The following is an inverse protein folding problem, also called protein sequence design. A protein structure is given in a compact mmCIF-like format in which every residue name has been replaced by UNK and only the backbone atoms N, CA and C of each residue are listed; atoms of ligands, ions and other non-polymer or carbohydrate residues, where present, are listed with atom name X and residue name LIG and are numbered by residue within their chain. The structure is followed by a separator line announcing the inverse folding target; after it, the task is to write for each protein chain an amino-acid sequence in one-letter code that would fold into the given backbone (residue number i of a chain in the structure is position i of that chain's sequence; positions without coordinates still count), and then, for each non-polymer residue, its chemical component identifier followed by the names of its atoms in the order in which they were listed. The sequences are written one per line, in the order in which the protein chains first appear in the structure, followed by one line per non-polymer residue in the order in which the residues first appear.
data_IF_695651564199
#
_entry.id   IF_695651564199
#
_cell.length_a   1.000
_cell.length_b   1.000
_cell.length_c   1.000
_cell.angle_alpha   90.00
_cell.angle_beta   90.00
_cell.angle_gamma   90.00
#
_symmetry.space_group_name_H-M   'P 1'
#
loop_
_entity.id
_entity.type
_entity.pdbx_description
1 polymer ?
#
# COMPACT_ATOMS: atom_id res chain seq x y z
N UNK A 1 -15.36 -7.18 -0.23
CA UNK A 1 -15.18 -5.84 0.65
C UNK A 1 -15.33 -6.54 2.28
N UNK A 2 -13.94 -6.41 2.34
CA UNK A 2 -13.47 -6.42 3.94
C UNK A 2 -14.49 -5.27 4.67
N UNK A 3 -14.89 -5.59 6.33
CA UNK A 3 -15.37 -4.09 6.51
C UNK A 3 -14.67 -3.22 7.04
N UNK A 4 -13.27 -2.79 7.15
CA UNK A 4 -12.24 -2.01 7.24
C UNK A 4 -12.37 -0.85 6.22
N UNK A 5 -11.88 -1.87 4.37
CA UNK A 5 -12.15 -0.98 3.34
C UNK A 5 -13.77 -0.14 2.91
N UNK A 6 -14.64 -0.99 4.04
CA UNK A 6 -15.58 -0.08 3.22
C UNK A 6 -16.01 0.96 4.50
N UNK A 7 -15.28 1.11 5.81
CA UNK A 7 -15.25 1.73 6.78
C UNK A 7 -14.00 2.93 5.95
N UNK A 8 -13.38 2.99 5.75
CA UNK A 8 -12.43 3.98 5.17
C UNK A 8 -12.84 4.69 4.28
N UNK A 9 -14.09 4.23 2.69
CA UNK A 9 -14.65 4.50 2.05
C UNK A 9 -15.90 5.60 2.40
N UNK A 10 -16.84 4.97 3.60
CA UNK A 10 -18.21 5.73 3.85
C UNK A 10 -18.01 6.47 5.02
N UNK A 11 -16.75 6.18 6.06
CA UNK A 11 -16.86 6.77 7.29
C UNK A 11 -17.21 8.48 6.59
N UNK A 12 -15.82 8.83 5.91
CA UNK A 12 -15.33 10.46 5.62
C UNK A 12 -16.59 10.99 4.57
N UNK A 13 -16.86 10.61 4.62
CA UNK A 13 -18.42 11.01 3.67
C UNK A 13 -19.73 11.02 4.78
N UNK A 14 -19.80 10.95 5.83
CA UNK A 14 -20.47 10.55 6.85
C UNK A 14 -20.43 11.36 8.19
N UNK A 15 -19.32 11.93 8.00
CA UNK A 15 -18.59 12.81 9.14
C UNK A 15 -17.45 11.86 10.33
N UNK A 16 -16.78 11.25 9.55
CA UNK A 16 -15.99 10.29 10.39
C UNK A 16 -16.29 9.01 11.03
N UNK A 17 -15.23 8.60 11.89
CA UNK A 17 -16.10 7.94 13.23
C UNK A 17 -16.39 8.77 14.03
N UNK A 18 -17.60 7.45 14.33
CA UNK A 18 -18.16 7.60 15.86
C UNK A 18 -17.55 8.30 16.64
N UNK A 19 -18.17 9.62 17.58
CA UNK A 19 -17.58 9.97 18.48
C UNK A 19 -18.37 9.05 19.93
N UNK A 20 -17.44 8.69 20.62
CA UNK A 20 -17.57 7.92 22.07
C UNK A 20 -17.66 6.69 21.68
N UNK A 21 -17.06 5.93 20.49
CA UNK A 21 -17.26 4.65 20.27
C UNK A 21 -15.95 4.33 19.95
N UNK A 22 -15.58 2.94 20.12
CA UNK A 22 -14.31 1.99 20.12
C UNK A 22 -14.38 1.24 19.16
N UNK A 23 -15.15 0.01 19.01
CA UNK A 23 -15.44 -0.93 18.04
C UNK A 23 -16.55 -0.34 16.99
N UNK A 24 -16.45 -0.96 15.76
CA UNK A 24 -17.47 -0.88 14.88
C UNK A 24 -17.72 -2.56 14.43
N UNK A 25 -18.56 -3.27 14.66
CA UNK A 25 -18.86 -4.35 14.02
C UNK A 25 -19.87 -4.54 12.97
N UNK A 26 -20.07 -6.00 12.03
CA UNK A 26 -20.72 -6.06 11.50
C UNK A 26 -21.45 -7.51 12.14
N UNK A 27 -23.03 -7.50 12.01
CA UNK A 27 -23.46 -8.98 12.54
C UNK A 27 -24.00 -9.63 11.65
N UNK A 28 -24.21 -10.88 11.45
CA UNK A 28 -24.42 -11.71 10.55
C UNK A 28 -25.70 -11.09 9.41
N UNK A 29 -26.35 -10.42 10.10
CA UNK A 29 -27.57 -9.44 9.01
C UNK A 29 -26.60 -8.54 7.87
N UNK A 30 -25.64 -8.30 8.03
CA UNK A 30 -24.82 -7.26 7.14
C UNK A 30 -24.72 -5.77 7.46
N UNK A 31 -25.87 -6.07 9.13
CA UNK A 31 -25.79 -4.26 9.60
C UNK A 31 -24.62 -4.54 10.53
N UNK A 32 -24.11 -2.96 10.48
CA UNK A 32 -23.32 -2.39 11.02
C UNK A 32 -23.46 -1.93 12.50
N UNK A 33 -22.67 -2.09 13.40
CA UNK A 33 -22.75 -0.93 14.44
C UNK A 33 -21.91 -0.94 15.40
N UNK A 34 -21.83 0.43 15.77
CA UNK A 34 -20.64 1.16 17.00
C UNK A 34 -20.96 0.83 17.83
N UNK A 35 -20.05 0.04 18.74
CA UNK A 35 -20.54 -0.08 19.95
C UNK A 35 -18.85 1.12 20.88
N UNK A 36 -19.36 0.84 22.68
CA UNK A 36 -18.75 1.89 23.55
C UNK A 36 -18.20 0.92 24.45
N UNK A 37 -17.02 0.95 24.86
CA UNK A 37 -16.39 0.30 26.13
C UNK A 37 -17.59 0.33 27.18
N UNK A 38 -18.43 0.89 27.22
CA UNK A 38 -19.34 1.09 29.18
C UNK A 38 -20.00 0.10 28.80
N UNK A 39 -20.45 -0.86 28.05
CA UNK A 39 -21.17 -1.70 28.55
C UNK A 39 -22.96 -1.15 28.29
N UNK A 40 -23.49 -0.69 27.87
CA UNK A 40 -25.01 -0.10 27.29
C UNK A 40 -24.78 -1.33 26.23
N UNK A 41 -25.56 -2.30 26.02
CA UNK A 41 -25.93 -3.25 25.40
C UNK A 41 -27.02 -2.50 24.19
N UNK A 42 -26.74 -1.34 23.33
CA UNK A 42 -27.43 -0.76 22.44
C UNK A 42 -25.89 0.13 21.73
N UNK A 43 -25.78 -0.81 20.32
CA UNK A 43 -25.13 -0.05 19.25
C UNK A 43 -25.61 0.62 18.74
N UNK A 44 -24.67 1.71 18.45
CA UNK A 44 -25.17 3.28 16.92
C UNK A 44 -24.98 1.85 15.57
N UNK A 45 -26.34 1.60 15.12
CA UNK A 45 -26.62 1.66 13.77
C UNK A 45 -26.13 2.81 12.33
N UNK A 46 -25.39 1.80 12.10
CA UNK A 46 -24.19 3.68 10.94
C UNK A 46 -25.38 3.41 9.46
N UNK A 47 -26.33 2.26 9.48
CA UNK A 47 -26.96 2.51 7.92
C UNK A 47 -26.00 2.31 6.64
N UNK A 48 -24.81 1.37 7.01
CA UNK A 48 -24.05 0.83 6.23
C UNK A 48 -24.10 -0.66 6.38
N UNK A 49 -24.24 -1.17 5.18
CA UNK A 49 -24.19 -2.83 5.03
C UNK A 49 -23.04 -3.50 3.97
N UNK A 50 -22.56 -4.46 5.24
CA UNK A 50 -21.27 -5.11 4.52
C UNK A 50 -21.40 -6.93 4.98
N UNK A 51 -19.98 -6.52 5.12
CA UNK A 51 -19.58 -8.58 4.93
C UNK A 51 -19.76 -9.13 6.46
N UNK A 52 -19.78 -10.20 6.73
CA UNK A 52 -20.93 -10.77 7.92
C UNK A 52 -19.57 -10.70 9.12
N UNK A 53 -19.66 -10.88 10.39
CA UNK A 53 -19.49 -11.49 11.47
C UNK A 53 -17.60 -10.65 11.17
N UNK A 54 -17.28 -9.44 11.24
CA UNK A 54 -16.24 -8.49 11.55
C UNK A 54 -15.87 -7.66 12.39
N UNK A 55 -15.49 -7.40 12.93
CA UNK A 55 -14.81 -6.49 14.05
C UNK A 55 -13.80 -5.28 13.66
N UNK A 56 -13.52 -4.36 13.85
CA UNK A 56 -12.90 -2.67 13.93
C UNK A 56 -12.87 -2.27 14.66
N UNK A 57 -11.32 -1.89 15.03
CA UNK A 57 -11.33 -0.85 16.29
C UNK A 57 -11.20 0.94 15.65
N UNK A 58 -11.03 1.36 16.32
CA UNK A 58 -10.59 2.91 16.09
C UNK A 58 -9.46 3.41 15.45
N UNK A 59 -8.49 2.10 16.25
CA UNK A 59 -6.81 2.54 16.63
C UNK A 59 -6.63 1.81 14.58
N UNK A 60 -7.48 0.78 14.26
CA UNK A 60 -7.51 -0.10 13.07
C UNK A 60 -8.09 0.55 11.81
N UNK A 61 -9.07 1.27 12.35
CA UNK A 61 -9.75 2.11 11.54
C UNK A 61 -9.21 3.78 10.95
N UNK A 62 -8.01 4.04 11.70
CA UNK A 62 -7.25 5.39 11.77
C UNK A 62 -5.91 4.73 10.77
N UNK A 63 -5.41 3.81 11.23
CA UNK A 63 -4.46 3.02 10.56
C UNK A 63 -4.69 2.97 8.77
N UNK A 64 -5.97 2.29 8.65
CA UNK A 64 -5.90 2.28 7.34
C UNK A 64 -7.00 3.08 6.64
N UNK A 65 -7.05 4.53 7.42
CA UNK A 65 -7.42 5.85 7.10
C UNK A 65 -5.93 6.25 6.57
N UNK A 66 -5.22 6.56 7.67
CA UNK A 66 -3.70 7.51 7.57
C UNK A 66 -3.58 6.35 5.94
N UNK A 67 -2.99 5.05 5.95
CA UNK A 67 -2.85 4.54 4.83
C UNK A 67 -3.49 4.57 2.97
N UNK A 68 -5.14 5.10 3.31
CA UNK A 68 -5.47 4.93 2.20
C UNK A 68 -6.29 6.73 1.83
N UNK A 69 -5.17 7.75 2.84
CA UNK A 69 -4.77 9.09 2.79
C UNK A 69 -3.74 9.22 2.46
N UNK A 70 -2.47 8.24 2.75
CA UNK A 70 -1.18 8.53 2.02
C UNK A 70 -1.60 8.37 0.29
N UNK A 71 -0.97 10.37 0.19
CA UNK A 71 -0.67 10.09 -1.81
C UNK A 71 -0.50 8.59 -2.29
N UNK A 72 -1.19 8.39 -3.11
CA UNK A 72 -0.73 7.20 -4.14
C UNK A 72 0.51 7.78 -4.97
N UNK A 73 1.38 8.38 -4.66
CA UNK A 73 2.67 8.66 -5.02
C UNK A 73 3.19 7.53 -5.60
N UNK A 74 3.31 7.34 -7.16
CA UNK A 74 4.06 6.30 -7.71
C UNK A 74 5.27 5.86 -7.77
N UNK A 75 5.65 6.75 -7.10
CA UNK A 75 7.62 6.60 -7.12
C UNK A 75 7.86 7.63 -8.00
N UNK A 76 7.04 8.62 -9.04
CA UNK A 76 7.53 9.42 -9.75
C UNK A 76 7.56 10.66 -9.06
N UNK A 77 8.91 11.81 -9.23
CA UNK A 77 9.59 12.77 -8.62
C UNK A 77 9.76 12.38 -6.86
N UNK A 78 9.69 13.34 -6.19
CA UNK A 78 9.65 13.72 -4.77
C UNK A 78 8.81 12.80 -3.98
N UNK A 79 9.21 12.34 -2.74
CA UNK A 79 8.32 11.45 -2.07
C UNK A 79 7.26 12.68 -1.12
N UNK A 80 6.27 12.35 -0.86
CA UNK A 80 5.28 13.61 -0.28
C UNK A 80 5.75 13.46 0.93
N UNK A 81 6.08 14.61 1.96
CA UNK A 81 5.99 14.89 3.14
C UNK A 81 5.46 13.70 4.05
N UNK A 82 5.89 12.87 5.25
CA UNK A 82 5.55 11.83 5.94
C UNK A 82 5.59 10.33 5.39
N UNK A 83 5.99 10.30 3.66
CA UNK A 83 5.59 8.95 3.21
C UNK A 83 7.09 8.45 3.66
N UNK A 84 6.99 6.68 3.68
CA UNK A 84 8.36 5.44 4.37
C UNK A 84 8.26 5.43 2.43
N UNK A 85 9.50 5.56 1.96
CA UNK A 85 9.67 4.47 0.82
C UNK A 85 11.04 4.24 0.64
N UNK A 86 11.46 3.80 -0.35
CA UNK A 86 12.54 3.28 -1.02
C UNK A 86 13.60 4.43 -2.15
N UNK A 87 14.78 4.59 -1.67
CA UNK A 87 15.50 4.96 -2.42
C UNK A 87 17.04 4.51 -3.37
N UNK A 88 17.00 4.86 -3.91
CA UNK A 88 18.66 4.61 -4.71
C UNK A 88 19.09 5.46 -5.48
N UNK A 89 20.91 5.32 -5.50
CA UNK A 89 21.81 6.04 -6.30
C UNK A 89 21.13 5.64 -8.16
N UNK A 90 20.75 7.03 -8.34
CA UNK A 90 20.15 6.55 -10.18
C UNK A 90 21.47 6.68 -11.04
N UNK A 91 22.66 6.43 -10.70
CA UNK A 91 23.75 6.36 -11.42
C UNK A 91 24.82 5.31 -11.34
N UNK A 92 24.23 4.24 -10.50
CA UNK A 92 24.89 3.39 -9.85
C UNK A 92 24.54 2.15 -10.18
N UNK A 93 24.99 1.58 -11.38
CA UNK A 93 24.73 0.25 -11.94
C UNK A 93 24.59 -1.21 -10.72
N UNK A 94 24.85 -1.13 -9.60
CA UNK A 94 24.45 -2.14 -8.79
C UNK A 94 23.90 -1.55 -7.52
N UNK A 95 23.45 -0.01 -7.26
CA UNK A 95 22.75 0.40 -6.13
C UNK A 95 21.75 -0.31 -5.87
N UNK A 96 21.47 -0.86 -4.39
CA UNK A 96 20.16 -1.60 -3.41
C UNK A 96 19.61 0.04 -3.12
N UNK A 97 18.28 -0.61 -3.04
CA UNK A 97 17.02 -0.06 -2.39
C UNK A 97 17.22 0.18 -0.82
N UNK A 98 17.25 1.28 -0.25
CA UNK A 98 17.20 1.43 0.92
C UNK A 98 16.31 2.39 1.56
N UNK A 99 15.77 2.42 2.69
CA UNK A 99 14.77 2.65 3.13
C UNK A 99 14.80 4.04 3.01
N UNK A 100 13.89 4.94 3.38
CA UNK A 100 13.93 6.30 3.51
C UNK A 100 12.56 7.02 3.91
N UNK A 101 12.54 7.36 4.78
CA UNK A 101 11.39 8.32 5.55
C UNK A 101 11.13 9.60 5.33
N UNK A 102 10.44 10.48 4.27
CA UNK A 102 10.97 11.90 3.77
C UNK A 102 10.03 12.70 5.15
N UNK A 103 10.37 13.69 5.71
CA UNK A 103 10.04 14.82 6.77
C UNK A 103 10.01 16.18 6.27
N UNK A 104 10.38 16.75 5.14
CA UNK A 104 10.37 17.76 4.18
C UNK A 104 11.04 17.64 3.16
N UNK A 105 10.25 18.53 2.32
CA UNK A 105 10.65 18.65 0.84
C UNK A 105 10.67 20.12 0.38
N UNK A 106 12.05 20.53 0.29
CA UNK A 106 12.24 21.93 -0.42
C UNK A 106 13.37 22.21 -1.15
N UNK A 107 13.38 23.45 -2.15
CA UNK A 107 14.01 23.99 -3.04
C UNK A 107 14.42 22.35 -4.16
N UNK A 108 13.67 21.28 -3.71
CA UNK A 108 13.16 20.10 -5.46
C UNK A 108 14.31 19.30 -4.79
N UNK A 109 14.78 18.96 -3.10
CA UNK A 109 15.47 18.16 -2.28
C UNK A 109 14.26 17.55 -0.97
N UNK A 110 14.60 16.23 -0.91
CA UNK A 110 13.24 15.59 -0.38
C UNK A 110 14.82 15.41 1.63
N UNK A 111 14.00 15.66 2.67
CA UNK A 111 15.11 15.59 3.90
C UNK A 111 14.22 14.47 4.71
N UNK A 112 15.28 13.92 5.39
CA UNK A 112 14.30 12.32 6.26
C UNK A 112 15.81 11.88 6.19
N UNK A 113 14.88 10.77 6.87
CA UNK A 113 15.84 9.67 7.67
C UNK A 113 16.25 8.11 6.66
N UNK A 114 17.49 7.94 6.63
CA UNK A 114 17.63 6.70 6.55
C UNK A 114 18.00 5.66 6.99
N UNK A 115 16.68 5.21 7.95
CA UNK A 115 17.40 4.11 9.61
C UNK A 115 17.39 5.22 10.73
N UNK A 116 19.13 5.62 10.83
CA UNK A 116 19.16 6.69 12.39
C UNK A 116 20.02 7.39 11.31
N UNK A 117 20.42 7.47 10.28
CA UNK A 117 21.05 8.89 9.81
C UNK A 117 20.15 9.60 9.21
N UNK A 118 20.34 10.88 9.43
CA UNK A 118 19.67 12.20 8.90
C UNK A 118 20.73 12.52 7.27
N UNK A 119 19.41 12.32 6.04
CA UNK A 119 20.22 12.04 4.87
C UNK A 119 18.98 13.32 3.85
N UNK A 120 19.60 13.74 2.51
CA UNK A 120 19.56 14.82 1.71
C UNK A 120 19.29 14.09 0.26
N UNK A 121 17.93 13.39 0.29
CA UNK A 121 17.94 13.11 -1.63
C UNK A 121 17.63 13.68 -2.22
N UNK A 122 18.23 14.22 -3.50
CA UNK A 122 17.73 14.97 -4.52
C UNK A 122 17.07 14.11 -5.89
N UNK A 123 16.11 14.51 -6.76
CA UNK A 123 15.67 13.94 -7.56
C UNK A 123 16.91 14.10 -9.11
N UNK A 124 17.58 14.13 -9.29
CA UNK A 124 18.46 14.09 -10.07
C UNK A 124 19.81 12.78 -9.47
N UNK A 125 20.14 12.81 -8.39
CA UNK A 125 21.24 11.84 -8.02
C UNK A 125 20.22 10.76 -8.03
N UNK A 126 19.36 10.60 -7.14
CA UNK A 126 18.10 9.44 -6.57
C UNK A 126 17.46 9.30 -7.50
N UNK A 127 16.70 8.07 -7.51
CA UNK A 127 15.52 7.43 -7.80
C UNK A 127 14.73 6.91 -6.27
N UNK A 128 13.68 7.44 -6.22
CA UNK A 128 12.65 6.95 -5.74
C UNK A 128 11.60 5.85 -6.04
N UNK A 129 10.84 4.91 -4.42
CA UNK A 129 9.38 4.36 -5.13
C UNK A 129 9.02 3.86 -3.42
N UNK A 130 7.31 3.81 -3.61
CA UNK A 130 7.14 3.77 -2.73
C UNK A 130 7.33 2.19 -1.90
N UNK A 131 7.39 2.17 -0.68
CA UNK A 131 7.81 1.32 0.43
C UNK A 131 7.02 -0.12 -0.29
N UNK A 132 8.07 -0.70 -0.60
CA UNK A 132 7.30 -2.26 -0.86
C UNK A 132 7.21 -3.36 0.35
N UNK A 133 6.19 -3.58 0.76
CA UNK A 133 5.83 -4.78 1.52
C UNK A 133 6.56 -6.31 1.17
N UNK A 134 6.77 -7.05 1.97
CA UNK A 134 7.42 -7.97 1.56
C UNK A 134 6.49 -9.06 0.51
N UNK A 135 5.59 -8.94 0.67
CA UNK A 135 4.92 -10.15 -0.33
C UNK A 135 4.79 -8.85 -1.67
N UNK A 136 5.13 -7.98 -1.91
CA UNK A 136 5.19 -7.58 -2.71
C UNK A 136 6.88 -7.11 -3.24
N UNK A 137 7.78 -6.95 -2.69
CA UNK A 137 8.79 -7.42 -3.16
C UNK A 137 9.36 -8.86 -3.23
N UNK A 138 8.73 -9.77 -2.72
CA UNK A 138 8.45 -11.02 -4.01
C UNK A 138 8.12 -11.58 -4.81
N UNK A 139 6.69 -10.31 -5.05
CA UNK A 139 6.17 -10.22 -6.02
C UNK A 139 6.89 -9.80 -7.21
N UNK A 140 7.93 -8.44 -7.16
CA UNK A 140 8.59 -7.83 -7.84
C UNK A 140 9.72 -8.56 -8.47
N UNK A 141 10.57 -9.23 -7.45
CA UNK A 141 11.62 -10.56 -7.83
C UNK A 141 11.07 -11.59 -8.85
N UNK A 142 10.06 -11.79 -8.21
CA UNK A 142 9.00 -12.84 -9.18
C UNK A 142 9.02 -12.54 -10.31
N UNK A 143 8.29 -11.38 -10.95
CA UNK A 143 7.99 -10.69 -12.14
C UNK A 143 8.88 -10.70 -12.55
N UNK A 144 9.94 -10.41 -12.29
CA UNK A 144 11.41 -9.97 -13.02
C UNK A 144 12.05 -11.33 -13.40
N UNK A 145 11.79 -12.12 -12.56
CA UNK A 145 13.11 -13.10 -12.57
C UNK A 145 12.37 -14.13 -14.18
N UNK A 146 10.81 -14.11 -13.71
CA UNK A 146 10.10 -15.06 -14.66
C UNK A 146 10.09 -13.90 -16.39
N UNK A 147 10.35 -12.62 -16.34
CA UNK A 147 10.13 -12.15 -17.74
C UNK A 147 12.02 -12.56 -18.34
N UNK A 148 12.75 -12.21 -17.40
CA UNK A 148 14.20 -12.57 -17.65
C UNK A 148 14.32 -13.57 -18.66
N UNK A 149 13.44 -14.96 -17.58
CA UNK A 149 13.86 -16.47 -17.96
C UNK A 149 12.98 -16.45 -19.56
N UNK A 150 11.99 -15.74 -19.05
CA UNK A 150 11.23 -15.46 -20.59
C UNK A 150 12.11 -14.97 -22.04
N UNK A 151 12.91 -14.20 -21.90
CA UNK A 151 14.10 -13.78 -22.91
C UNK A 151 13.26 -11.94 -22.91
N UNK A 152 13.18 -11.68 -22.49
CA UNK A 152 12.82 -10.22 -21.91
C UNK A 152 13.57 -9.53 -20.63
N UNK A 153 15.46 -9.31 -21.70
CA UNK A 153 16.09 -9.23 -20.65
C UNK A 153 16.27 -7.88 -20.24
N UNK A 154 15.32 -7.17 -20.18
CA UNK A 154 15.62 -5.48 -20.29
C UNK A 154 14.48 -5.01 -19.62
N UNK A 155 13.53 -5.86 -18.87
CA UNK A 155 12.22 -5.91 -18.12
C UNK A 155 12.52 -5.02 -17.30
N UNK A 156 11.83 -3.94 -16.93
CA UNK A 156 12.23 -3.50 -15.72
C UNK A 156 10.25 -3.63 -14.43
N UNK A 157 10.40 -3.79 -13.73
CA UNK A 157 9.62 -3.67 -12.43
C UNK A 157 8.92 -2.55 -11.95
N UNK A 158 7.62 -2.37 -12.80
CA UNK A 158 6.55 -1.22 -12.91
C UNK A 158 6.95 -0.16 -13.70
N UNK A 159 7.66 -0.79 -14.64
CA UNK A 159 7.98 0.52 -15.53
C UNK A 159 6.47 0.69 -16.46
N UNK A 160 5.65 1.92 -17.29
CA UNK A 160 5.11 2.22 -17.70
C UNK A 160 5.28 2.71 -18.85
N UNK A 161 4.29 2.72 -20.00
CA UNK A 161 3.86 2.64 -21.35
C UNK A 161 4.11 4.24 -21.67
N UNK A 162 4.11 4.60 -22.56
CA UNK A 162 3.67 5.87 -22.66
C UNK A 162 2.49 6.44 -22.58
N UNK A 163 1.36 6.01 -22.73
CA UNK A 163 0.40 5.81 -22.49
C UNK A 163 0.21 5.71 -20.86
N UNK A 164 0.91 5.30 -20.00
CA UNK A 164 0.91 5.32 -18.41
C UNK A 164 0.64 3.42 -17.88
N UNK A 165 -0.12 2.70 -19.50
CA UNK A 165 -0.28 1.21 -18.87
C UNK A 165 1.14 0.52 -18.21
N UNK A 166 1.17 -0.59 -17.61
CA UNK A 166 2.37 -1.36 -17.54
C UNK A 166 2.92 -1.71 -18.78
N UNK A 167 4.25 -1.65 -18.62
CA UNK A 167 5.17 -2.58 -20.02
C UNK A 167 5.00 -4.04 -19.38
N UNK A 168 4.50 -5.03 -20.12
CA UNK A 168 4.60 -6.21 -20.56
C UNK A 168 3.83 -6.73 -19.14
N UNK A 169 2.45 -6.61 -19.06
CA UNK A 169 1.45 -6.66 -18.02
C UNK A 169 1.18 -8.10 -17.75
N UNK A 170 1.65 -9.11 -19.42
CA UNK A 170 1.47 -10.24 -19.29
C UNK A 170 2.29 -11.07 -17.80
N UNK A 171 3.76 -10.91 -17.44
CA UNK A 171 4.26 -11.11 -16.59
C UNK A 171 3.82 -11.00 -15.21
N UNK A 172 3.06 -10.35 -15.03
CA UNK A 172 2.47 -9.98 -13.57
C UNK A 172 1.76 -10.73 -13.15
N UNK A 173 0.30 -10.96 -14.58
CA UNK A 173 -0.63 -12.00 -14.77
C UNK A 173 -0.34 -13.23 -14.29
N UNK A 174 0.67 -13.57 -15.21
CA UNK A 174 1.63 -15.13 -15.07
C UNK A 174 1.93 -15.57 -13.65
N UNK A 175 3.23 -14.54 -12.96
CA UNK A 175 3.05 -14.56 -11.47
C UNK A 175 1.63 -14.68 -10.53
N UNK A 176 1.03 -13.69 -10.79
CA UNK A 176 -0.40 -13.45 -9.57
C UNK A 176 -0.92 -15.62 -9.82
N UNK A 177 -1.30 -15.72 -11.33
CA UNK A 177 -1.93 -17.05 -11.61
C UNK A 177 -0.48 -18.07 -10.99
N UNK A 178 0.53 -18.52 -11.08
CA UNK A 178 1.20 -18.87 -10.50
C UNK A 178 1.00 -19.14 -8.63
N UNK A 179 1.31 -17.73 -8.03
CA UNK A 179 1.06 -17.41 -7.03
C UNK A 179 -0.31 -17.49 -6.25
N UNK A 180 -1.38 -17.94 -7.20
CA UNK A 180 -2.70 -18.14 -7.03
C UNK A 180 -2.72 -19.94 -6.85
N UNK A 181 -1.96 -20.43 -7.54
CA UNK A 181 -2.31 -22.09 -7.55
C UNK A 181 -2.38 -22.38 -8.97
N UNK A 182 -2.78 -21.60 -9.90
CA UNK A 182 -3.82 -21.64 -11.04
C UNK A 182 -3.27 -22.22 -11.55
N UNK A 183 -1.76 -22.17 -11.74
CA UNK A 183 -0.84 -23.01 -13.43
C UNK A 183 -0.60 -24.12 -12.70
N UNK A 184 -1.22 -25.15 -12.98
CA UNK A 184 -0.96 -26.62 -13.30
C UNK A 184 0.69 -27.28 -12.49
N UNK A 185 1.04 -27.39 -11.83
CA UNK A 185 1.93 -28.39 -11.80
C UNK A 185 3.40 -27.60 -11.62
N UNK A 186 3.06 -25.72 -10.78
CA UNK A 186 3.98 -25.11 -10.59
C UNK A 186 3.31 -24.25 -9.31
N UNK A 187 4.29 -24.33 -8.25
CA UNK A 187 4.01 -23.87 -6.95
C UNK A 187 5.18 -22.62 -6.84
N UNK A 188 4.95 -21.71 -5.87
CA UNK A 188 6.14 -20.87 -5.28
C UNK A 188 6.29 -21.22 -3.55
N UNK A 189 7.33 -21.38 -3.54
CA UNK A 189 7.93 -22.04 -2.20
C UNK A 189 7.90 -20.95 -1.55
#
# INVERSE_FOLDING_TARGET
MKLIDLLVQELPKRGGWPEGFQVICSHGNGHIYAHSHSGKVSGRHLNIYGCQGQSVTLEQYEAALAAAQQPVWDGEGLPPVGCECEAKYRDATNAEWFFFRCVGVDCGVAFGWAGKDAVTLDKGRYEFRPFRSEADNKRAIGVTALAKAGGNVDFEYGRKTIDGELSSPGWYELYDKIAAGEVAGIRIE
#
